data_IF_703331369869
#
_entry.id   IF_703331369869
#
_cell.length_a   1.000
_cell.length_b   1.000
_cell.length_c   1.000
_cell.angle_alpha   90.00
_cell.angle_beta   90.00
_cell.angle_gamma   90.00
#
_symmetry.space_group_name_H-M   'P 1'
#
loop_
_entity.id
_entity.type
_entity.pdbx_description
1 polymer ?
#
# COMPACT_ATOMS: atom_id res chain seq x y z
N UNK A 1 -1.33 59.60 -39.89
CA UNK A 1 -0.77 58.12 -40.32
C UNK A 1 -0.23 57.17 -38.89
N UNK A 2 -0.60 57.21 -38.52
CA UNK A 2 -0.26 55.83 -37.07
C UNK A 2 0.52 54.72 -37.61
N UNK A 3 1.30 54.35 -37.46
CA UNK A 3 2.38 53.00 -37.61
C UNK A 3 1.48 52.11 -38.32
N UNK A 4 1.58 50.89 -39.07
CA UNK A 4 0.81 50.08 -39.29
C UNK A 4 0.92 48.57 -38.37
N UNK A 5 2.16 48.71 -37.62
CA UNK A 5 2.83 47.56 -36.70
C UNK A 5 2.06 47.53 -34.95
N UNK A 6 1.34 48.69 -35.08
CA UNK A 6 0.17 48.40 -33.42
C UNK A 6 -0.83 48.22 -33.83
N UNK A 7 -1.54 48.37 -35.31
CA UNK A 7 -2.84 47.50 -35.45
C UNK A 7 -2.63 45.84 -35.63
N UNK A 8 -1.56 45.28 -35.64
CA UNK A 8 -1.69 44.24 -35.50
C UNK A 8 -1.72 42.98 -34.09
N UNK A 9 -1.26 44.20 -32.96
CA UNK A 9 -1.02 43.84 -31.53
C UNK A 9 -2.00 43.76 -31.31
N UNK A 10 -2.95 44.74 -31.60
CA UNK A 10 -4.58 45.10 -31.18
C UNK A 10 -5.11 43.93 -31.66
N UNK A 11 -4.91 43.23 -32.64
CA UNK A 11 -5.64 42.09 -33.36
C UNK A 11 -5.36 40.94 -32.81
N UNK A 12 -4.29 40.59 -32.74
CA UNK A 12 -3.67 39.33 -31.66
C UNK A 12 -4.06 38.93 -30.36
N UNK A 13 -4.26 40.05 -29.50
CA UNK A 13 -5.20 39.93 -28.05
C UNK A 13 -5.97 38.95 -27.88
N UNK A 14 -5.23 37.56 -27.81
CA UNK A 14 -6.22 36.52 -27.54
C UNK A 14 -7.31 36.90 -26.62
N UNK A 15 -8.64 37.03 -26.56
CA UNK A 15 -9.86 37.59 -26.30
C UNK A 15 -10.02 36.99 -24.30
N UNK A 16 -9.96 37.42 -23.58
CA UNK A 16 -9.77 37.03 -21.88
C UNK A 16 -11.19 35.82 -21.90
N UNK A 17 -12.07 35.99 -22.80
CA UNK A 17 -12.72 34.60 -22.86
C UNK A 17 -11.89 33.05 -23.44
N UNK A 18 -10.97 33.56 -24.48
CA UNK A 18 -10.40 32.80 -24.32
C UNK A 18 -9.70 31.73 -23.88
N UNK A 19 -8.41 33.05 -23.33
CA UNK A 19 -8.12 32.71 -22.09
C UNK A 19 -8.48 31.77 -21.03
N UNK A 20 -9.96 32.01 -20.98
CA UNK A 20 -11.01 31.53 -19.46
C UNK A 20 -11.10 29.76 -19.95
N UNK A 21 -11.32 30.02 -21.45
CA UNK A 21 -11.49 28.67 -21.71
C UNK A 21 -10.67 27.36 -22.04
N UNK A 22 -9.18 28.34 -22.41
CA UNK A 22 -8.42 27.53 -22.10
C UNK A 22 -7.74 26.98 -20.80
N UNK A 23 -7.73 27.34 -19.89
CA UNK A 23 -7.10 27.04 -19.12
C UNK A 23 -8.26 26.47 -17.45
N UNK A 24 -9.94 26.40 -18.43
CA UNK A 24 -10.44 25.57 -17.92
C UNK A 24 -11.52 26.20 -16.67
N UNK A 25 -11.46 27.40 -16.79
CA UNK A 25 -11.63 28.47 -15.63
C UNK A 25 -13.54 28.51 -15.73
N UNK A 26 -13.67 28.46 -17.33
CA UNK A 26 -15.10 28.18 -17.78
C UNK A 26 -15.90 26.75 -17.73
N UNK A 27 -15.22 25.68 -17.29
CA UNK A 27 -15.61 24.35 -17.55
C UNK A 27 -15.85 23.60 -15.83
N UNK A 28 -15.55 24.89 -14.43
CA UNK A 28 -15.39 24.01 -13.79
C UNK A 28 -16.98 23.95 -13.08
N UNK A 29 -17.57 22.91 -13.16
CA UNK A 29 -18.87 22.48 -12.58
C UNK A 29 -19.42 23.30 -11.45
N UNK A 30 -18.67 24.14 -11.09
CA UNK A 30 -18.90 25.04 -9.97
C UNK A 30 -19.70 26.13 -9.81
N UNK A 31 -19.72 26.46 -11.66
CA UNK A 31 -20.43 28.05 -11.47
C UNK A 31 -21.85 28.37 -11.11
N UNK A 32 -22.14 29.60 -10.15
CA UNK A 32 -23.04 29.50 -9.07
C UNK A 32 -24.03 30.31 -10.30
N UNK A 33 -23.59 30.71 -11.47
CA UNK A 33 -25.00 31.46 -12.79
C UNK A 33 -24.81 30.60 -13.62
N UNK A 34 -26.14 29.78 -14.05
CA UNK A 34 -26.59 29.27 -14.80
C UNK A 34 -26.46 30.29 -16.17
N UNK A 35 -25.60 30.39 -17.01
CA UNK A 35 -25.69 30.81 -18.35
C UNK A 35 -27.12 31.22 -18.32
N UNK A 36 -27.66 32.68 -18.70
CA UNK A 36 -28.43 33.25 -18.93
C UNK A 36 -28.32 33.47 -20.66
N UNK A 37 -28.50 32.93 -21.11
CA UNK A 37 -28.57 33.26 -22.64
C UNK A 37 -28.80 34.60 -23.36
N UNK A 38 -27.72 34.77 -23.49
CA UNK A 38 -27.78 36.66 -24.19
C UNK A 38 -28.86 36.36 -25.19
N UNK A 39 -30.13 37.55 -24.98
CA UNK A 39 -30.78 38.07 -25.89
C UNK A 39 -30.33 38.20 -27.25
N UNK A 40 -30.47 37.42 -28.69
CA UNK A 40 -29.79 37.70 -29.81
C UNK A 40 -30.43 38.85 -30.36
N UNK A 41 -29.77 39.94 -30.58
CA UNK A 41 -30.26 41.05 -32.09
C UNK A 41 -31.71 41.56 -32.05
N UNK A 42 -32.10 42.75 -31.09
CA UNK A 42 -32.99 43.38 -31.40
C UNK A 42 -33.38 43.58 -33.16
N UNK A 43 -34.93 43.13 -33.32
CA UNK A 43 -35.73 44.70 -34.41
C UNK A 43 -36.79 44.30 -34.02
N UNK A 44 -37.11 45.72 -34.07
CA UNK A 44 -39.29 46.22 -34.20
C UNK A 44 -39.61 47.07 -32.98
N UNK A 45 -39.84 47.77 -33.48
CA UNK A 45 -40.95 48.45 -33.17
C UNK A 45 -41.64 49.14 -32.06
N UNK A 46 -41.81 50.30 -31.25
CA UNK A 46 -42.37 50.37 -30.30
C UNK A 46 -44.01 50.65 -31.39
N UNK A 47 -45.16 50.62 -30.39
CA UNK A 47 -45.69 51.85 -29.97
C UNK A 47 -46.69 51.44 -27.85
N UNK A 48 -46.51 52.82 -27.20
CA UNK A 48 -47.31 53.40 -26.64
C UNK A 48 -48.96 52.94 -26.76
N UNK A 49 -48.97 52.38 -24.84
CA UNK A 49 -50.56 52.63 -24.36
C UNK A 49 -50.52 52.46 -23.34
N UNK A 50 -50.80 52.24 -21.85
CA UNK A 50 -51.53 52.61 -20.91
C UNK A 50 -52.90 53.31 -20.82
N UNK A 51 -53.78 53.64 -19.89
CA UNK A 51 -54.02 52.24 -19.28
C UNK A 51 -56.04 51.72 -19.48
N UNK A 52 -55.95 50.35 -18.62
CA UNK A 52 -57.23 50.09 -18.54
C UNK A 52 -58.10 49.22 -17.14
N UNK A 53 -58.46 49.61 -16.68
CA UNK A 53 -58.76 49.21 -15.36
C UNK A 53 -60.11 47.81 -16.11
N UNK A 54 -59.27 46.23 -15.31
CA UNK A 54 -60.31 45.59 -14.93
C UNK A 54 -60.15 44.52 -13.90
N UNK A 55 -61.57 44.82 -13.08
CA UNK A 55 -61.32 43.75 -11.80
C UNK A 55 -62.30 42.60 -12.36
N UNK A 56 -61.89 41.75 -11.35
CA UNK A 56 -62.43 40.30 -11.52
C UNK A 56 -61.03 39.26 -11.34
N UNK A 57 -60.96 38.57 -10.11
CA UNK A 57 -61.61 37.44 -9.84
C UNK A 57 -60.60 36.21 -10.22
N UNK A 58 -60.56 35.59 -8.89
CA UNK A 58 -60.26 33.81 -8.40
C UNK A 58 -58.49 33.68 -8.89
N UNK A 59 -57.71 34.16 -8.31
CA UNK A 59 -56.02 33.56 -8.00
C UNK A 59 -56.23 32.19 -7.69
N UNK A 60 -56.92 30.52 -7.99
CA UNK A 60 -56.17 29.25 -7.80
C UNK A 60 -54.73 29.74 -7.19
N UNK A 61 -54.21 29.26 -5.60
CA UNK A 61 -53.37 28.71 -5.74
C UNK A 61 -52.42 28.09 -6.69
N UNK A 62 -51.52 28.09 -7.74
CA UNK A 62 -50.97 27.10 -7.86
C UNK A 62 -49.84 26.92 -6.55
N UNK A 63 -49.91 25.79 -5.94
CA UNK A 63 -49.00 25.36 -5.69
C UNK A 63 -47.43 25.10 -7.06
N UNK A 64 -46.40 25.33 -6.75
CA UNK A 64 -45.52 26.23 -7.55
C UNK A 64 -44.64 24.61 -6.58
N UNK A 65 -44.94 23.10 -6.95
CA UNK A 65 -43.92 22.12 -7.21
C UNK A 65 -42.20 22.82 -7.66
N UNK A 66 -41.67 23.39 -6.55
CA UNK A 66 -40.18 23.69 -7.99
C UNK A 66 -39.86 22.94 -7.76
N UNK A 67 -38.93 22.42 -9.34
CA UNK A 67 -38.32 21.43 -10.10
C UNK A 67 -37.27 20.76 -8.84
N UNK A 68 -37.52 19.31 -9.39
CA UNK A 68 -36.66 18.88 -7.84
C UNK A 68 -35.50 18.81 -8.26
N UNK A 69 -34.56 19.44 -9.29
CA UNK A 69 -33.18 19.61 -10.00
C UNK A 69 -32.73 20.95 -9.63
N UNK A 70 -33.23 21.75 -8.99
CA UNK A 70 -32.78 23.16 -8.88
C UNK A 70 -31.98 22.96 -7.24
N UNK A 71 -32.24 21.88 -6.43
CA UNK A 71 -31.83 21.71 -4.91
C UNK A 71 -30.49 20.70 -5.09
N UNK A 72 -29.67 21.09 -5.83
CA UNK A 72 -28.27 20.90 -5.66
C UNK A 72 -28.18 21.08 -4.20
N UNK A 73 -28.02 19.75 -3.33
CA UNK A 73 -27.36 20.45 -1.88
C UNK A 73 -26.17 20.75 -1.72
N UNK A 74 -26.26 21.73 -1.21
CA UNK A 74 -24.42 22.68 -1.25
C UNK A 74 -23.99 21.45 -0.35
N UNK A 75 -22.92 21.30 -1.27
CA UNK A 75 -21.73 20.87 -0.57
C UNK A 75 -21.29 20.97 0.67
N UNK A 76 -21.51 19.99 1.96
CA UNK A 76 -21.49 20.81 3.42
C UNK A 76 -19.81 21.30 3.77
N UNK A 77 -19.78 22.19 3.94
CA UNK A 77 -18.24 22.65 4.74
C UNK A 77 -17.55 21.50 5.03
N UNK A 78 -18.15 20.53 5.90
CA UNK A 78 -17.36 19.15 6.34
C UNK A 78 -17.05 18.64 4.74
N UNK A 79 -17.80 18.59 4.06
CA UNK A 79 -17.71 17.82 2.60
C UNK A 79 -16.74 18.37 1.82
N UNK A 80 -16.56 20.16 1.74
CA UNK A 80 -15.20 20.56 0.88
C UNK A 80 -14.44 20.43 1.95
N UNK A 81 -14.27 20.84 3.20
CA UNK A 81 -12.82 20.09 3.60
C UNK A 81 -12.49 18.53 3.62
N UNK A 82 -13.26 17.32 3.70
CA UNK A 82 -12.93 16.74 3.16
C UNK A 82 -12.56 16.39 1.60
N UNK A 83 -12.77 16.73 1.06
CA UNK A 83 -12.34 16.70 -0.66
C UNK A 83 -11.02 17.48 -0.61
N UNK A 84 -10.47 18.68 0.45
CA UNK A 84 -9.49 19.13 0.36
C UNK A 84 -8.60 17.96 1.24
N UNK A 85 -8.90 17.69 2.07
CA UNK A 85 -8.01 16.78 2.87
C UNK A 85 -7.77 15.15 2.07
N UNK A 86 -8.96 14.46 1.51
CA UNK A 86 -8.18 13.88 0.44
C UNK A 86 -7.81 13.90 -0.78
N UNK A 87 -7.77 15.04 -1.24
CA UNK A 87 -6.76 15.78 -2.62
C UNK A 87 -4.90 15.90 -1.97
N UNK A 88 -4.76 16.23 -0.91
CA UNK A 88 -3.45 16.39 -0.46
C UNK A 88 -2.74 15.10 -0.27
N UNK A 89 -3.95 14.30 0.81
CA UNK A 89 -3.49 12.71 0.64
C UNK A 89 -2.88 11.68 -0.29
N UNK A 90 -3.74 12.24 -1.54
CA UNK A 90 -3.83 11.56 -2.53
C UNK A 90 -2.48 12.50 -3.58
N UNK A 91 -1.92 13.33 -2.99
CA UNK A 91 -0.70 14.52 -3.60
C UNK A 91 0.51 13.73 -3.14
N UNK A 92 0.18 13.35 -1.65
CA UNK A 92 1.09 12.76 -0.80
C UNK A 92 1.47 11.35 -0.61
N UNK A 93 1.06 10.85 -1.15
CA UNK A 93 1.01 9.02 -1.80
C UNK A 93 1.63 8.83 -2.59
N UNK A 94 1.00 9.99 -4.11
CA UNK A 94 1.61 10.47 -5.21
C UNK A 94 3.10 10.45 -5.45
N UNK A 95 3.36 11.42 -4.48
CA UNK A 95 4.90 11.60 -4.47
C UNK A 95 5.83 10.22 -3.67
N UNK A 96 4.93 9.52 -2.90
CA UNK A 96 5.60 8.19 -2.41
C UNK A 96 5.91 7.47 -3.17
N UNK A 97 5.03 7.38 -3.87
CA UNK A 97 4.80 5.63 -5.18
C UNK A 97 6.06 6.65 -6.80
N UNK A 98 5.97 7.84 -6.73
CA UNK A 98 7.15 8.33 -7.76
C UNK A 98 8.29 8.16 -7.20
N UNK A 99 8.52 8.11 -6.24
CA UNK A 99 10.24 7.96 -5.13
C UNK A 99 10.01 6.75 -5.43
N UNK A 100 9.24 5.85 -5.52
CA UNK A 100 9.70 4.32 -6.31
C UNK A 100 9.48 3.92 -7.75
N UNK A 101 9.64 5.17 -8.14
CA UNK A 101 9.77 4.58 -9.64
C UNK A 101 10.86 3.92 -10.97
N UNK A 102 10.93 3.44 -11.13
CA UNK A 102 12.03 1.93 -11.79
C UNK A 102 13.42 3.15 -12.32
N UNK A 103 13.43 3.84 -12.65
CA UNK A 103 14.25 4.96 -12.69
C UNK A 103 15.02 5.95 -11.63
N UNK A 104 14.32 5.73 -10.70
CA UNK A 104 14.80 6.25 -9.48
C UNK A 104 16.12 5.54 -8.77
N UNK A 105 16.81 6.44 -7.81
CA UNK A 105 17.67 5.74 -7.01
C UNK A 105 17.36 4.61 -6.00
N UNK A 106 18.31 4.02 -6.04
CA UNK A 106 17.84 2.51 -5.05
C UNK A 106 18.00 3.61 -3.79
N UNK A 107 18.89 4.64 -2.99
CA UNK A 107 18.37 5.20 -1.91
C UNK A 107 16.91 5.74 -1.62
N UNK A 108 16.83 5.85 -2.55
CA UNK A 108 15.26 6.90 -2.98
C UNK A 108 14.30 5.89 -2.66
N UNK A 109 14.38 5.10 -3.70
CA UNK A 109 13.18 3.71 -3.48
C UNK A 109 13.03 2.73 -1.94
N UNK A 110 14.27 2.69 -1.78
CA UNK A 110 14.43 2.13 0.16
C UNK A 110 13.73 3.22 1.18
N UNK A 111 14.08 4.52 0.92
CA UNK A 111 13.68 5.62 1.40
C UNK A 111 11.89 5.67 1.49
N UNK A 112 11.61 5.63 0.63
CA UNK A 112 9.99 5.60 0.30
C UNK A 112 9.52 4.86 0.31
N UNK A 113 9.79 3.80 0.44
CA UNK A 113 9.54 2.09 0.80
C UNK A 113 9.49 2.38 2.10
N UNK A 114 10.27 2.57 3.30
CA UNK A 114 10.41 2.54 4.61
C UNK A 114 9.12 3.80 5.18
N UNK A 115 9.44 4.92 4.25
CA UNK A 115 7.99 6.08 5.13
C UNK A 115 6.80 5.21 5.04
N UNK A 116 6.21 4.66 3.24
CA UNK A 116 4.66 3.79 2.85
C UNK A 116 4.86 2.68 4.25
N UNK A 117 5.52 2.39 4.43
CA UNK A 117 5.59 0.20 5.38
C UNK A 117 5.48 1.34 7.09
N UNK A 118 6.27 2.37 7.23
CA UNK A 118 6.06 3.23 8.57
C UNK A 118 4.34 3.76 8.63
N UNK A 119 3.95 4.42 7.93
CA UNK A 119 2.79 4.87 7.50
C UNK A 119 1.56 4.09 7.64
N UNK A 120 1.56 2.80 6.42
CA UNK A 120 0.64 1.74 6.79
C UNK A 120 0.81 1.26 8.73
N UNK A 121 1.32 1.41 9.23
CA UNK A 121 1.55 1.32 10.95
C UNK A 121 0.40 1.63 11.59
N UNK A 122 0.02 2.93 11.00
CA UNK A 122 -1.14 4.00 11.89
C UNK A 122 -2.46 3.58 11.05
N UNK A 123 -3.63 3.40 11.76
CA UNK A 123 -4.70 3.09 11.49
C UNK A 123 -5.72 4.01 10.57
N UNK A 124 -5.32 4.98 10.62
CA UNK A 124 -6.05 6.18 9.59
C UNK A 124 -5.29 6.36 8.76
N UNK A 125 -4.09 6.27 8.49
CA UNK A 125 -3.66 5.82 7.21
C UNK A 125 -4.15 5.46 6.50
N UNK A 126 -4.11 3.93 7.09
CA UNK A 126 -4.52 2.37 6.22
C UNK A 126 -6.29 2.25 5.98
N UNK A 127 -6.90 3.33 6.76
CA UNK A 127 -8.31 3.81 6.06
C UNK A 127 -8.51 4.34 4.61
N UNK A 128 -7.21 5.31 4.68
CA UNK A 128 -7.43 6.29 3.72
C UNK A 128 -6.92 5.62 2.61
N UNK A 129 -5.71 4.77 2.85
CA UNK A 129 -4.99 4.07 1.96
C UNK A 129 -5.72 3.56 0.50
N UNK A 130 -6.20 2.44 1.81
CA UNK A 130 -7.81 1.48 1.36
C UNK A 130 -8.93 2.27 -0.16
N UNK A 131 -9.85 3.38 0.73
CA UNK A 131 -10.19 4.56 0.01
C UNK A 131 -10.01 4.86 -1.07
N UNK A 132 -8.38 5.03 -1.23
CA UNK A 132 -7.90 4.90 -2.59
C UNK A 132 -7.17 4.44 -3.64
N UNK A 133 -7.61 2.91 -3.23
CA UNK A 133 -6.95 2.12 -3.66
C UNK A 133 -4.88 1.65 -3.70
N UNK A 134 -4.86 2.67 -2.69
CA UNK A 134 -3.44 2.91 -2.70
C UNK A 134 -2.47 1.32 -2.88
N UNK A 135 -2.99 0.84 -2.00
CA UNK A 135 -2.28 -0.32 -1.69
C UNK A 135 -2.18 -1.25 -2.85
N UNK A 136 -2.98 -1.33 -3.99
CA UNK A 136 -2.75 -2.25 -5.15
C UNK A 136 -1.48 -1.34 -5.90
N UNK A 137 -1.74 -0.06 -6.01
CA UNK A 137 -0.75 0.63 -6.67
C UNK A 137 0.50 0.80 -6.07
N UNK A 138 0.76 0.27 -4.80
CA UNK A 138 1.92 0.39 -3.64
C UNK A 138 2.65 -1.20 -3.92
N UNK A 139 1.69 -2.38 -3.80
CA UNK A 139 2.58 -3.85 -4.51
C UNK A 139 3.37 -3.46 -6.55
N UNK A 140 2.48 -2.66 -7.03
CA UNK A 140 2.71 -2.70 -7.97
C UNK A 140 4.33 -1.68 -8.36
N UNK A 141 3.99 -0.72 -7.85
CA UNK A 141 5.58 0.12 -7.55
C UNK A 141 6.42 -0.48 -6.83
N UNK A 142 6.27 -1.56 -5.48
CA UNK A 142 7.43 -2.64 -5.05
C UNK A 142 8.05 -3.42 -6.05
N UNK A 143 7.47 -4.17 -7.27
CA UNK A 143 7.42 -4.84 -8.38
C UNK A 143 8.15 -4.30 -9.46
N UNK A 144 8.01 -2.73 -9.82
CA UNK A 144 8.77 -2.03 -10.58
C UNK A 144 9.76 -1.59 -10.10
N UNK A 145 10.15 -1.25 -8.85
CA UNK A 145 11.03 -0.90 -7.97
C UNK A 145 12.05 -1.93 -8.05
N UNK A 146 11.97 -3.27 -8.35
CA UNK A 146 12.65 -4.89 -8.58
C UNK A 146 12.31 -5.59 -7.20
N UNK A 147 12.15 -5.08 -5.78
CA UNK A 147 11.47 -6.09 -5.17
C UNK A 147 10.81 -7.28 -5.05
N UNK A 148 11.34 -8.18 -4.74
CA UNK A 148 10.97 -9.96 -5.20
C UNK A 148 11.88 -10.79 -5.81
N UNK A 149 12.96 -9.99 -6.67
CA UNK A 149 13.92 -10.58 -7.26
C UNK A 149 14.79 -11.28 -6.79
N UNK A 150 14.94 -10.92 -5.14
CA UNK A 150 16.14 -11.21 -4.24
C UNK A 150 17.92 -10.63 -4.55
N UNK A 151 17.60 -9.35 -5.10
CA UNK A 151 18.78 -8.41 -5.71
C UNK A 151 18.85 -7.39 -4.41
N UNK A 152 17.83 -7.01 -3.86
CA UNK A 152 17.48 -6.00 -3.00
C UNK A 152 17.41 -6.35 -1.83
N UNK A 153 18.12 -6.88 -0.46
CA UNK A 153 17.57 -7.42 0.47
C UNK A 153 16.95 -6.11 1.46
N UNK A 154 16.93 -4.88 1.16
CA UNK A 154 16.53 -4.06 2.05
C UNK A 154 15.32 -3.86 1.50
N UNK A 155 15.14 -3.65 0.05
CA UNK A 155 13.55 -3.62 -0.56
C UNK A 155 12.91 -4.85 -0.53
N UNK A 156 13.05 -5.76 -0.47
CA UNK A 156 12.71 -7.09 -0.11
C UNK A 156 12.25 -7.51 0.93
N UNK A 157 13.05 -6.73 2.36
CA UNK A 157 12.63 -6.72 3.57
C UNK A 157 11.67 -5.69 3.62
N UNK A 158 11.54 -4.66 2.81
CA UNK A 158 10.31 -3.75 3.22
C UNK A 158 8.79 -3.77 2.46
N UNK A 159 9.28 -5.32 1.26
CA UNK A 159 8.00 -5.25 0.70
C UNK A 159 7.39 -6.74 1.49
N UNK A 160 8.30 -7.60 2.21
CA UNK A 160 7.86 -8.58 3.37
C UNK A 160 6.94 -7.45 4.75
N UNK A 161 7.33 -7.00 4.78
CA UNK A 161 6.76 -6.09 6.31
C UNK A 161 5.19 -4.94 5.11
N UNK A 162 5.42 -4.96 4.48
CA UNK A 162 4.03 -4.20 3.48
C UNK A 162 2.95 -5.21 3.54
N UNK A 163 3.84 -6.35 2.65
CA UNK A 163 2.42 -7.88 2.32
C UNK A 163 2.09 -8.06 3.88
N UNK A 164 2.67 -8.41 4.97
CA UNK A 164 2.61 -8.28 6.77
C UNK A 164 1.67 -7.86 7.08
N UNK A 165 1.38 -5.86 6.48
CA UNK A 165 1.08 -4.86 7.09
C UNK A 165 -0.73 -5.61 6.27
N UNK A 166 -0.59 -5.49 5.07
CA UNK A 166 -1.63 -6.08 4.04
C UNK A 166 -2.60 -6.86 4.57
N UNK A 167 -1.81 -8.09 5.24
CA UNK A 167 -2.52 -9.73 5.78
C UNK A 167 -3.60 -9.18 6.92
N UNK A 168 -3.73 -8.21 7.70
CA UNK A 168 -4.52 -7.56 8.74
C UNK A 168 -6.21 -7.68 8.12
N UNK A 169 -5.84 -7.38 6.58
CA UNK A 169 -7.04 -7.26 6.58
C UNK A 169 -7.09 -8.64 4.64
N UNK A 170 -8.35 -9.41 5.48
CA UNK A 170 -8.15 -10.72 4.32
C UNK A 170 -8.41 -10.19 3.01
N UNK A 171 -9.40 -9.59 2.73
CA UNK A 171 -10.39 -8.90 1.77
C UNK A 171 -9.48 -7.82 0.32
N UNK A 172 -8.67 -7.50 1.28
CA UNK A 172 -7.24 -6.50 0.46
C UNK A 172 -6.27 -7.77 0.21
N UNK A 173 -5.73 -8.24 0.55
CA UNK A 173 -4.93 -9.13 0.89
C UNK A 173 -5.14 -10.16 -0.82
N UNK A 174 -6.32 -10.22 -0.52
CA UNK A 174 -7.45 -11.43 -1.98
C UNK A 174 -7.28 -10.89 -2.84
N UNK A 175 -7.73 -9.14 -2.66
CA UNK A 175 -7.68 -8.55 -4.08
C UNK A 175 -6.21 -7.99 -4.81
N UNK A 176 -5.31 -8.26 -3.85
CA UNK A 176 -3.74 -7.93 -4.38
C UNK A 176 -3.92 -8.92 -5.64
N UNK A 177 -3.97 -10.51 -4.43
CA UNK A 177 -3.63 -11.23 -5.13
C UNK A 177 -4.31 -12.01 -6.14
N UNK A 178 -5.32 -11.56 -6.27
CA UNK A 178 -6.11 -12.13 -7.98
C UNK A 178 -6.16 -10.98 -8.73
N UNK A 179 -5.20 -9.68 -8.74
CA UNK A 179 -4.90 -8.51 -9.69
C UNK A 179 -3.72 -9.14 -11.07
N UNK A 180 -3.08 -9.95 -9.99
CA UNK A 180 -1.78 -10.93 -10.86
C UNK A 180 -2.10 -11.72 -12.03
N UNK A 181 -3.44 -12.42 -11.71
CA UNK A 181 -4.26 -13.17 -12.73
C UNK A 181 -4.66 -12.37 -14.17
N UNK A 182 -4.94 -11.41 -14.04
CA UNK A 182 -5.88 -10.39 -14.75
C UNK A 182 -4.47 -10.68 -16.25
N UNK A 183 -5.31 -10.92 -17.33
CA UNK A 183 -4.02 -11.09 -18.57
C UNK A 183 -3.86 -9.54 -19.27
N UNK A 184 -4.04 -8.51 -18.39
CA UNK A 184 -4.10 -7.25 -18.69
C UNK A 184 -2.59 -6.55 -18.79
N UNK A 185 -2.22 -6.94 -17.78
CA UNK A 185 -1.11 -6.39 -17.38
C UNK A 185 0.30 -7.18 -18.46
N UNK A 186 1.01 -6.81 -19.09
CA UNK A 186 2.18 -6.94 -19.85
C UNK A 186 3.14 -7.25 -19.12
N UNK A 187 3.01 -7.67 -17.83
CA UNK A 187 3.92 -8.72 -17.08
C UNK A 187 4.02 -9.55 -17.39
N UNK A 188 5.40 -10.06 -17.21
CA UNK A 188 5.63 -12.00 -17.83
C UNK A 188 4.88 -12.46 -16.95
N UNK A 189 4.07 -13.79 -17.13
CA UNK A 189 3.09 -15.05 -17.28
C UNK A 189 4.15 -15.70 -15.49
N UNK A 190 5.75 -14.82 -15.63
CA UNK A 190 6.17 -16.10 -14.51
C UNK A 190 6.44 -15.35 -12.77
N UNK A 191 5.60 -14.25 -12.59
CA UNK A 191 5.68 -13.44 -11.13
C UNK A 191 4.33 -13.52 -10.86
N UNK A 192 3.77 -14.48 -10.50
CA UNK A 192 2.42 -14.49 -9.91
C UNK A 192 2.84 -13.87 -7.98
N UNK A 193 1.71 -12.95 -7.75
CA UNK A 193 1.86 -12.87 -6.32
C UNK A 193 2.29 -14.09 -5.53
N UNK A 194 1.62 -15.02 -5.19
CA UNK A 194 2.81 -15.92 -4.72
C UNK A 194 3.54 -16.87 -5.04
N UNK A 195 4.10 -16.57 -6.13
CA UNK A 195 5.19 -16.94 -6.75
C UNK A 195 6.36 -16.20 -6.18
N UNK A 196 6.31 -14.98 -5.75
CA UNK A 196 6.90 -13.95 -5.65
C UNK A 196 7.54 -14.02 -4.22
N UNK A 197 6.64 -14.12 -2.99
CA UNK A 197 6.64 -14.29 -1.61
C UNK A 197 7.09 -15.64 -1.49
N UNK A 198 6.91 -17.05 -2.58
CA UNK A 198 7.67 -18.50 -2.23
C UNK A 198 9.23 -17.75 -2.65
N UNK A 199 9.43 -17.00 -3.85
CA UNK A 199 10.96 -16.84 -4.35
C UNK A 199 11.44 -15.84 -3.21
N UNK A 200 10.63 -15.25 -2.65
CA UNK A 200 11.45 -14.01 -1.25
C UNK A 200 11.63 -15.67 0.27
N UNK A 201 10.54 -16.41 0.08
CA UNK A 201 11.17 -17.24 1.28
C UNK A 201 11.66 -18.69 1.31
N UNK A 202 12.00 -18.88 -0.09
CA UNK A 202 13.30 -19.93 -0.55
C UNK A 202 14.27 -19.53 0.00
N UNK A 203 15.20 -18.60 -0.01
CA UNK A 203 16.64 -18.29 0.45
C UNK A 203 16.47 -18.31 1.48
N UNK A 204 15.15 -17.79 2.52
CA UNK A 204 15.38 -17.31 4.18
C UNK A 204 15.83 -18.68 5.23
N UNK A 205 16.70 -18.68 5.63
CA UNK A 205 17.57 -19.29 6.57
C UNK A 205 17.59 -18.66 7.95
N UNK A 206 17.77 -19.04 9.14
CA UNK A 206 18.16 -18.11 10.56
C UNK A 206 19.27 -17.46 10.32
N UNK A 207 20.01 -17.67 9.33
CA UNK A 207 21.49 -17.18 9.45
C UNK A 207 21.24 -15.75 8.48
N UNK A 208 20.56 -16.22 7.22
CA UNK A 208 20.40 -14.91 6.20
C UNK A 208 19.19 -13.96 6.38
N UNK A 209 18.45 -14.60 7.41
CA UNK A 209 17.22 -13.40 7.31
C UNK A 209 17.90 -11.89 8.26
N UNK A 210 18.08 -10.84 6.95
CA UNK A 210 18.06 -9.45 8.02
C UNK A 210 17.55 -9.13 9.34
N UNK A 211 16.26 -9.62 9.27
CA UNK A 211 15.50 -8.70 10.21
C UNK A 211 15.94 -9.89 11.74
N UNK A 212 15.69 -11.06 11.23
CA UNK A 212 16.04 -11.87 12.24
C UNK A 212 17.56 -11.39 12.91
N UNK A 213 18.13 -11.56 12.15
CA UNK A 213 19.69 -10.78 12.22
C UNK A 213 19.93 -9.82 13.56
N UNK A 214 18.63 -8.67 13.63
CA UNK A 214 18.46 -7.54 13.94
C UNK A 214 17.62 -8.26 15.48
N UNK A 215 17.54 -8.93 15.44
CA UNK A 215 16.56 -9.24 16.47
C UNK A 215 16.68 -10.12 17.48
N UNK A 216 17.99 -11.09 17.13
CA UNK A 216 18.46 -11.94 18.28
C UNK A 216 20.26 -11.21 18.57
N UNK A 217 20.70 -10.42 17.51
CA UNK A 217 22.24 -10.28 17.99
C UNK A 217 22.08 -8.91 18.86
N UNK A 218 23.19 -8.98 19.66
CA UNK A 218 23.24 -7.63 20.62
C UNK A 218 24.09 -6.65 19.93
N UNK A 219 24.84 -7.40 18.58
CA UNK A 219 25.45 -6.55 17.65
C UNK A 219 25.45 -6.97 16.05
N UNK A 220 23.94 -5.95 15.57
CA UNK A 220 23.53 -6.47 14.92
C UNK A 220 23.67 -5.76 13.83
N UNK A 221 24.75 -4.68 13.51
CA UNK A 221 25.38 -4.02 12.42
C UNK A 221 26.77 -5.13 11.88
N UNK A 222 27.61 -6.38 12.63
CA UNK A 222 28.35 -6.70 12.25
C UNK A 222 27.93 -8.23 11.35
N UNK A 223 26.63 -8.86 11.94
CA UNK A 223 25.79 -9.91 10.82
C UNK A 223 25.33 -9.21 10.15
N UNK A 224 24.54 -7.77 9.91
CA UNK A 224 24.17 -7.41 8.98
C UNK A 224 25.08 -6.91 7.50
N UNK A 225 26.46 -6.52 8.36
CA UNK A 225 27.48 -7.23 7.58
C UNK A 225 28.05 -7.89 6.34
N UNK A 226 28.10 -8.67 7.23
CA UNK A 226 28.28 -10.42 6.74
C UNK A 226 27.14 -11.04 6.27
N UNK A 227 26.17 -10.62 6.40
CA UNK A 227 24.92 -10.67 4.94
C UNK A 227 25.12 -9.48 3.62
N UNK A 228 26.42 -8.81 3.47
CA UNK A 228 26.49 -7.49 2.50
C UNK A 228 25.51 -6.06 2.87
N UNK A 229 25.17 -6.54 3.58
CA UNK A 229 24.23 -5.11 4.27
C UNK A 229 24.94 -3.86 4.37
N UNK A 230 24.70 -2.69 3.61
CA UNK A 230 25.70 -1.99 3.80
C UNK A 230 25.06 -0.38 5.06
N UNK A 231 26.39 -0.21 5.62
CA UNK A 231 25.91 0.97 7.22
C UNK A 231 24.52 1.48 6.33
N UNK A 232 24.13 2.70 5.60
CA UNK A 232 23.17 3.07 5.34
C UNK A 232 21.83 2.29 5.46
N UNK A 233 22.00 1.12 4.73
CA UNK A 233 21.10 0.03 4.80
C UNK A 233 20.68 -0.43 6.38
N UNK A 234 21.75 -0.75 6.64
CA UNK A 234 21.45 -1.04 8.36
C UNK A 234 20.26 -0.03 9.45
N UNK A 235 20.92 1.13 8.99
CA UNK A 235 19.61 2.01 9.45
C UNK A 235 18.02 2.16 9.04
N UNK A 236 17.95 1.65 7.75
CA UNK A 236 16.64 1.79 7.17
C UNK A 236 15.92 0.55 8.15
N UNK A 237 16.76 -0.74 7.86
CA UNK A 237 16.23 -2.16 8.42
C UNK A 237 15.84 -1.92 10.12
N UNK A 238 16.83 -1.22 10.57
CA UNK A 238 16.82 -1.21 12.06
C UNK A 238 15.01 -0.28 12.10
N UNK A 239 15.06 0.81 11.35
CA UNK A 239 14.21 1.73 11.91
C UNK A 239 12.51 0.67 11.25
N UNK A 240 12.94 0.06 10.38
CA UNK A 240 11.54 -0.71 9.60
C UNK A 240 11.45 -2.06 10.89
N UNK A 241 12.57 -2.30 11.85
CA UNK A 241 12.02 -3.46 12.53
C UNK A 241 11.62 -2.67 14.17
N UNK A 242 12.06 -1.47 14.41
CA UNK A 242 11.18 -1.01 15.02
C UNK A 242 9.81 -0.43 14.67
N UNK A 243 9.60 -0.34 13.66
CA UNK A 243 8.36 0.19 12.94
C UNK A 243 7.47 -0.96 13.33
N UNK A 244 7.90 -2.16 13.05
CA UNK A 244 7.04 -3.22 12.85
C UNK A 244 6.77 -3.93 14.32
N UNK A 245 7.69 -3.97 15.16
CA UNK A 245 7.38 -4.67 16.67
C UNK A 245 6.79 -3.05 17.81
N UNK A 246 7.07 -1.89 17.02
CA UNK A 246 6.15 -0.98 17.97
C UNK A 246 4.98 -0.52 17.79
N UNK A 247 4.43 -0.16 16.41
CA UNK A 247 3.64 0.19 15.91
C UNK A 247 2.76 -0.69 14.78
N UNK A 248 2.95 -1.59 14.76
CA UNK A 248 2.58 -2.26 13.62
C UNK A 248 0.98 -3.08 13.94
N UNK A 249 1.41 -3.90 15.48
CA UNK A 249 0.67 -4.69 15.73
C UNK A 249 0.35 -6.16 15.54
N UNK A 250 0.92 -6.47 14.12
CA UNK A 250 1.05 -7.79 14.02
C UNK A 250 0.75 -9.26 14.59
N UNK A 251 2.12 -8.67 15.58
CA UNK A 251 2.18 -9.99 16.21
C UNK A 251 2.29 -9.55 17.72
N UNK A 252 2.64 -10.33 18.63
CA UNK A 252 2.77 -9.74 19.98
C UNK A 252 3.92 -9.70 20.20
N UNK A 253 4.31 -8.16 21.41
CA UNK A 253 6.02 -7.74 21.48
C UNK A 253 6.75 -9.28 21.83
N UNK A 254 6.55 -9.83 22.33
CA UNK A 254 7.47 -10.95 22.77
C UNK A 254 8.31 -11.80 21.08
N UNK A 255 7.42 -11.76 20.02
CA UNK A 255 7.68 -12.18 18.55
C UNK A 255 8.94 -12.29 18.03
N UNK A 256 9.68 -12.85 17.98
CA UNK A 256 11.20 -12.54 17.32
C UNK A 256 10.36 -12.08 16.15
N UNK A 257 10.86 -10.83 15.40
CA UNK A 257 10.46 -10.30 13.98
C UNK A 257 11.53 -10.91 13.11
N UNK A 258 10.92 -11.22 11.94
CA UNK A 258 11.95 -12.05 11.17
C UNK A 258 11.19 -11.75 9.53
N UNK A 259 11.85 -11.64 8.36
CA UNK A 259 11.30 -11.50 6.77
C UNK A 259 10.99 -12.94 6.99
N UNK A 260 11.18 -14.24 7.23
CA UNK A 260 10.40 -15.31 7.13
C UNK A 260 9.09 -15.72 7.81
N UNK A 261 9.02 -14.84 8.93
CA UNK A 261 7.44 -14.49 9.98
C UNK A 261 6.95 -13.90 9.25
N UNK A 262 6.96 -12.83 8.57
CA UNK A 262 6.25 -11.53 7.94
C UNK A 262 5.73 -12.26 6.80
N UNK A 263 6.30 -13.16 5.67
CA UNK A 263 6.01 -13.51 4.83
C UNK A 263 5.32 -15.62 5.13
N UNK A 264 5.62 -15.91 6.09
CA UNK A 264 5.00 -17.07 6.40
C UNK A 264 3.50 -16.79 6.88
N UNK A 265 3.48 -15.68 7.88
CA UNK A 265 2.30 -15.07 7.99
C UNK A 265 1.44 -14.72 7.61
N UNK A 266 1.47 -13.93 6.14
CA UNK A 266 1.17 -13.20 4.89
C UNK A 266 0.34 -14.91 3.90
N UNK A 267 1.06 -15.74 3.75
CA UNK A 267 0.78 -16.46 3.14
C UNK A 267 -0.27 -17.41 3.33
N UNK A 268 0.26 -17.35 4.86
CA UNK A 268 -0.84 -18.31 5.90
C UNK A 268 -2.66 -17.98 6.13
N UNK A 269 -2.48 -16.65 5.65
CA UNK A 269 -3.36 -16.03 5.43
C UNK A 269 -4.34 -16.01 4.10
N UNK A 270 -3.49 -16.38 2.93
CA UNK A 270 -4.33 -16.40 1.46
C UNK A 270 -4.94 -17.82 1.87
N UNK A 271 -6.15 -17.49 0.93
CA UNK A 271 -7.47 -18.75 0.68
C UNK A 271 -6.37 -19.87 -0.08
N UNK A 272 -6.78 -20.72 0.45
CA UNK A 272 -5.77 -22.09 -0.35
C UNK A 272 -5.98 -22.11 -1.43
N UNK A 273 -7.17 -21.22 -2.27
CA UNK A 273 -7.55 -22.07 -3.69
C UNK A 273 -6.19 -21.02 -4.54
N UNK A 274 -5.68 -19.87 -3.94
CA UNK A 274 -4.88 -19.68 -4.17
C UNK A 274 -3.26 -20.18 -4.36
N UNK A 275 -3.27 -21.04 -3.74
CA UNK A 275 -1.83 -21.79 -3.32
C UNK A 275 -1.88 -22.61 -4.73
N UNK A 276 -0.65 -22.16 -5.29
CA UNK A 276 0.03 -23.52 -6.50
C UNK A 276 0.75 -24.58 -6.04
N UNK A 277 0.70 -25.79 -6.51
CA UNK A 277 1.05 -26.52 -6.01
C UNK A 277 3.05 -26.72 -6.48
N UNK A 278 2.68 -26.09 -7.48
CA UNK A 278 4.52 -25.47 -7.88
C UNK A 278 5.40 -25.39 -6.64
N UNK A 279 4.64 -24.14 -5.66
CA UNK A 279 5.64 -23.54 -4.50
C UNK A 279 5.25 -25.13 -3.08
N UNK A 280 4.83 -26.25 -3.29
CA UNK A 280 5.08 -27.19 -2.37
C UNK A 280 6.27 -27.34 -1.78
N UNK A 281 7.34 -27.82 -3.20
CA UNK A 281 8.64 -27.77 -2.55
C UNK A 281 9.74 -27.00 -2.14
N UNK A 282 8.96 -25.62 -2.12
CA UNK A 282 9.58 -24.38 -1.64
C UNK A 282 9.50 -24.56 -0.37
N UNK A 283 8.18 -24.72 0.45
CA UNK A 283 7.67 -24.85 1.43
C UNK A 283 8.48 -25.78 2.10
N UNK A 284 8.19 -27.10 1.44
CA UNK A 284 8.76 -28.46 2.63
C UNK A 284 9.90 -27.71 2.85
N UNK A 285 11.05 -27.60 2.28
CA UNK A 285 12.13 -27.25 1.92
C UNK A 285 12.38 -25.93 3.41
N UNK A 286 11.73 -25.00 3.23
CA UNK A 286 11.34 -23.62 4.21
C UNK A 286 11.19 -24.30 5.70
N UNK A 287 10.08 -25.59 5.86
CA UNK A 287 9.46 -25.99 6.92
C UNK A 287 11.14 -26.60 7.60
N UNK A 288 11.43 -27.53 6.50
CA UNK A 288 12.96 -28.24 7.24
C UNK A 288 13.99 -27.37 7.46
N UNK A 289 14.41 -26.29 7.02
CA UNK A 289 15.41 -25.46 7.40
C UNK A 289 15.01 -24.80 8.78
N UNK A 290 13.46 -24.39 9.51
CA UNK A 290 13.45 -23.95 10.05
C UNK A 290 13.20 -24.93 11.41
N UNK A 291 12.54 -26.22 11.19
CA UNK A 291 12.76 -27.82 11.76
C UNK A 291 14.35 -27.53 12.54
N UNK A 292 15.13 -27.64 11.46
CA UNK A 292 16.57 -28.04 11.99
C UNK A 292 17.15 -26.77 12.80
N UNK A 293 16.89 -25.99 12.49
CA UNK A 293 17.21 -24.75 13.41
C UNK A 293 16.67 -24.70 14.77
N UNK A 294 15.27 -25.04 14.97
CA UNK A 294 14.02 -25.49 16.27
C UNK A 294 15.15 -26.48 16.44
N UNK A 295 15.43 -27.45 15.95
CA UNK A 295 16.09 -28.79 16.97
C UNK A 295 17.54 -28.53 17.61
N UNK A 296 18.58 -27.95 16.53
CA UNK A 296 19.76 -27.38 17.30
C UNK A 296 19.57 -26.66 18.34
N UNK A 297 19.02 -25.74 18.38
CA UNK A 297 18.60 -24.78 19.10
C UNK A 297 17.65 -25.49 20.48
N UNK A 298 17.00 -26.35 20.66
CA UNK A 298 16.82 -27.39 21.72
C UNK A 298 17.58 -28.47 22.45
N UNK A 299 19.04 -28.54 21.18
CA UNK A 299 19.31 -29.60 21.76
C UNK A 299 20.67 -29.15 22.59
N UNK A 300 21.26 -27.58 22.22
CA UNK A 300 21.67 -26.55 22.65
C UNK A 300 21.41 -26.32 24.32
N UNK A 301 19.87 -26.25 24.28
CA UNK A 301 19.57 -25.93 25.98
C UNK A 301 19.44 -27.14 26.51
N UNK A 302 19.05 -28.26 26.34
CA UNK A 302 19.39 -29.75 26.82
C UNK A 302 20.34 -30.11 27.49
N UNK A 303 21.60 -29.27 26.39
CA UNK A 303 23.05 -30.08 27.13
C UNK A 303 23.42 -28.94 28.02
N UNK A 304 23.16 -27.87 28.11
CA UNK A 304 23.43 -26.54 28.95
C UNK A 304 24.81 -26.18 28.63
N UNK A 305 25.14 -24.97 29.03
CA UNK A 305 26.21 -24.41 28.37
C UNK A 305 27.55 -24.97 28.52
N UNK A 306 28.60 -25.06 27.76
CA UNK A 306 29.39 -25.57 27.75
C UNK A 306 30.00 -25.25 29.27
N UNK A 307 30.46 -25.91 30.34
CA UNK A 307 30.86 -25.51 31.25
C UNK A 307 32.72 -25.24 30.88
N UNK A 308 32.29 -23.90 31.22
CA UNK A 308 34.04 -23.23 30.82
C UNK A 308 34.14 -23.00 32.19
N UNK A 309 35.13 -23.87 32.56
CA UNK A 309 36.04 -23.70 33.62
C UNK A 309 37.35 -22.45 33.44
N UNK A 310 37.16 -22.00 34.41
CA UNK A 310 37.42 -20.42 34.72
C UNK A 310 37.32 -19.35 33.97
N UNK A 311 35.93 -18.46 34.17
CA UNK A 311 35.70 -17.16 34.08
C UNK A 311 34.92 -16.39 35.18
N UNK A 312 35.26 -15.58 35.99
CA UNK A 312 34.22 -14.44 36.60
C UNK A 312 32.57 -14.26 36.59
N UNK A 313 32.01 -14.56 37.71
CA UNK A 313 30.35 -14.75 37.71
C UNK A 313 29.61 -13.61 37.44
N UNK A 314 29.75 -13.27 35.80
CA UNK A 314 28.36 -12.13 35.42
C UNK A 314 27.62 -12.76 35.70
N UNK A 315 26.29 -12.12 36.39
CA UNK A 315 25.18 -11.81 36.76
C UNK A 315 23.98 -13.00 36.03
N UNK A 316 23.59 -14.03 36.64
CA UNK A 316 22.52 -14.71 36.31
C UNK A 316 21.00 -14.22 35.72
N UNK A 317 21.18 -14.20 34.31
CA UNK A 317 19.67 -13.80 33.44
C UNK A 317 19.66 -14.32 32.47
N UNK A 318 20.77 -15.26 31.42
CA UNK A 318 20.21 -15.63 30.44
C UNK A 318 19.92 -16.86 29.81
N UNK A 319 19.28 -17.65 30.48
CA UNK A 319 18.68 -18.73 30.19
C UNK A 319 17.09 -18.42 29.52
N UNK A 320 16.90 -17.37 29.85
CA UNK A 320 15.03 -17.12 29.20
C UNK A 320 15.38 -16.25 28.25
N UNK A 321 16.39 -15.39 27.46
CA UNK A 321 16.69 -15.28 26.08
C UNK A 321 16.89 -15.90 25.07
N UNK A 322 17.05 -17.05 25.62
CA UNK A 322 17.45 -18.18 24.48
C UNK A 322 16.61 -18.95 23.62
N UNK A 323 15.14 -19.31 24.40
CA UNK A 323 13.91 -19.66 24.06
C UNK A 323 13.31 -18.92 22.98
N UNK A 324 13.71 -17.29 22.91
CA UNK A 324 13.35 -16.52 21.99
C UNK A 324 14.05 -16.35 20.51
N UNK A 325 15.32 -17.34 20.46
CA UNK A 325 15.31 -17.84 19.22
C UNK A 325 14.48 -19.09 18.94
N UNK A 326 13.95 -19.64 19.20
CA UNK A 326 13.00 -20.64 18.24
C UNK A 326 12.17 -19.71 17.75
N UNK A 327 11.72 -20.03 16.14
CA UNK A 327 10.81 -19.37 15.48
C UNK A 327 9.68 -20.37 15.35
N UNK A 328 9.45 -20.50 16.49
CA UNK A 328 7.90 -21.11 16.26
C UNK A 328 6.98 -20.71 15.64
N UNK A 329 6.90 -19.01 15.94
CA UNK A 329 5.69 -18.57 14.48
C UNK A 329 5.71 -18.54 13.05
N UNK A 330 6.64 -18.90 12.87
CA UNK A 330 7.36 -18.88 11.78
C UNK A 330 6.79 -20.91 11.26
N UNK A 331 7.21 -21.87 12.22
CA UNK A 331 6.95 -22.92 12.09
C UNK A 331 5.46 -23.36 12.32
N UNK A 332 4.61 -22.70 12.48
CA UNK A 332 3.43 -22.61 12.50
C UNK A 332 2.55 -22.24 11.92
N UNK A 333 2.59 -21.31 11.08
CA UNK A 333 2.56 -20.66 9.70
C UNK A 333 2.65 -21.86 8.72
N UNK A 334 4.15 -22.00 8.58
CA UNK A 334 3.93 -23.03 7.34
C UNK A 334 3.58 -24.22 7.95
N UNK A 335 2.96 -24.99 8.91
CA UNK A 335 2.68 -25.84 9.07
C UNK A 335 0.68 -25.47 8.37
N UNK A 336 0.26 -24.64 8.84
CA UNK A 336 -0.70 -23.92 8.73
C UNK A 336 -0.92 -24.06 7.23
N UNK A 337 -0.46 -23.27 6.38
CA UNK A 337 0.14 -23.10 4.73
C UNK A 337 -0.09 -24.69 4.73
N UNK A 338 1.00 -25.70 5.13
CA UNK A 338 0.98 -26.95 4.46
C UNK A 338 -0.67 -27.64 5.11
N UNK A 339 -1.17 -27.90 6.00
CA UNK A 339 -2.87 -27.92 5.82
C UNK A 339 -3.44 -27.31 4.96
N UNK A 340 -3.49 -26.43 5.04
CA UNK A 340 -4.47 -25.78 3.93
C UNK A 340 -3.97 -26.02 2.37
N UNK A 341 -2.86 -26.51 2.09
CA UNK A 341 -2.19 -27.45 0.80
C UNK A 341 -2.67 -28.41 0.89
N UNK A 342 -2.89 -29.14 1.83
CA UNK A 342 -3.71 -30.96 2.02
C UNK A 342 -4.87 -30.83 1.71
N UNK A 343 -5.89 -30.01 2.48
CA UNK A 343 -7.55 -29.65 2.63
C UNK A 343 -7.71 -28.87 1.54
N UNK A 344 -6.90 -28.01 0.50
CA UNK A 344 -7.31 -27.82 -0.70
C UNK A 344 -7.19 -28.79 -1.53
N UNK A 345 -6.34 -29.11 -1.17
CA UNK A 345 -6.11 -30.31 -2.87
C UNK A 345 -7.09 -31.47 -2.85
N UNK A 346 -7.48 -32.30 -1.37
CA UNK A 346 -8.55 -33.27 -1.08
C UNK A 346 -9.88 -33.10 -1.12
N UNK A 347 -10.08 -31.61 -1.37
CA UNK A 347 -11.25 -31.11 -1.62
C UNK A 347 -11.32 -31.14 -3.17
N UNK A 348 -10.40 -30.64 -3.95
CA UNK A 348 -10.41 -30.87 -5.42
C UNK A 348 -10.44 -32.43 -6.27
N UNK A 349 -9.58 -33.49 -5.56
CA UNK A 349 -10.20 -34.82 -5.74
C UNK A 349 -11.39 -35.13 -5.27
N UNK A 350 -11.64 -34.77 -4.32
CA UNK A 350 -13.41 -34.75 -4.05
C UNK A 350 -14.18 -34.68 -4.98
N UNK A 351 -14.22 -32.98 -5.20
CA UNK A 351 -14.92 -32.72 -6.86
C UNK A 351 -14.86 -33.26 -7.74
N UNK A 352 -13.61 -33.84 -7.75
CA UNK A 352 -13.51 -34.42 -9.71
C UNK A 352 -13.72 -36.29 -9.29
N UNK A 353 -14.20 -36.51 -8.30
CA UNK A 353 -15.10 -38.07 -8.51
C UNK A 353 -16.02 -37.81 -8.13
#
# INVERSE_FOLDING_TARGET
>A
MLPQELQDDLNSRESYAALRSRWGVDNSEDDLYPDIHSPAKSDVSTPNRSPSKRKGKGRLKEEVIPPADLIKPLKSITEIRNKGQNRRFLDEVGYLLEGMGRDESPTLKKASALEIVTRLCEAEFVLQAKAADFLQSTWDAFIEAGAGKGDDKVLDSLLAAFIALVSRDLGTLTDIAHRDRLPSSSISPESSFVSTLFSLLAPLSPETDPLLAITRSSAPDSQLKMLGIMKADCAVLKTLHSAIRTKARIFTSKTPISNALLLSHSLAALSPSLLSCICLPILLQSLRTQLRSATECLSDLENGPPKRSDAKPASSSSCLGDLQAVPFGVIHDLFALLDGYLLGQVSLIFALL
#
